data_IF_235253337391
#
_entry.id   IF_235253337391
#
_cell.length_a   1.000
_cell.length_b   1.000
_cell.length_c   1.000
_cell.angle_alpha   90.00
_cell.angle_beta   90.00
_cell.angle_gamma   90.00
#
_symmetry.space_group_name_H-M   'P 1'
#
loop_
_entity.id
_entity.type
_entity.pdbx_description
1 polymer ?
#
# COMPACT_ATOMS: atom_id res chain seq x y z
N UNK A 1 -21.82 -9.96 5.63
CA UNK A 1 -22.16 -11.69 5.91
C UNK A 1 -22.26 -12.17 4.60
N UNK A 2 -23.01 -12.05 3.49
CA UNK A 2 -22.80 -12.95 2.33
C UNK A 2 -21.57 -12.84 1.56
N UNK A 3 -20.74 -11.91 1.46
CA UNK A 3 -19.18 -11.87 1.12
C UNK A 3 -17.95 -13.15 0.99
N UNK A 4 -18.50 -13.95 2.83
CA UNK A 4 -17.69 -14.77 3.28
C UNK A 4 -18.36 -16.00 3.00
N UNK A 5 -19.63 -16.08 3.11
CA UNK A 5 -20.14 -17.67 2.73
C UNK A 5 -20.13 -17.95 0.70
N UNK A 6 -20.07 -17.33 0.17
CA UNK A 6 -20.24 -17.72 -1.02
C UNK A 6 -19.28 -17.32 -2.63
N UNK A 7 -18.83 -18.06 -3.25
CA UNK A 7 -18.20 -18.01 -4.46
C UNK A 7 -18.31 -16.12 -4.72
N UNK A 8 -17.60 -16.07 -5.18
CA UNK A 8 -17.56 -14.28 -5.31
C UNK A 8 -18.83 -14.26 -6.47
N UNK A 9 -19.69 -13.74 -6.55
CA UNK A 9 -20.97 -13.16 -7.33
C UNK A 9 -20.49 -12.24 -8.46
N UNK A 10 -20.08 -11.22 -7.32
CA UNK A 10 -19.05 -9.95 -7.87
C UNK A 10 -17.81 -10.31 -8.93
N UNK A 11 -17.27 -11.62 -8.50
CA UNK A 11 -16.33 -12.12 -9.77
C UNK A 11 -16.93 -12.35 -10.55
N UNK A 12 -18.05 -13.03 -10.83
CA UNK A 12 -18.31 -13.61 -12.32
C UNK A 12 -19.22 -12.47 -12.56
N UNK A 13 -19.60 -11.17 -11.84
CA UNK A 13 -20.26 -10.45 -12.81
C UNK A 13 -19.08 -9.43 -13.38
N UNK A 14 -18.08 -9.05 -12.72
CA UNK A 14 -16.82 -8.44 -13.38
C UNK A 14 -16.79 -9.42 -14.80
N UNK A 15 -16.42 -10.95 -14.58
CA UNK A 15 -16.15 -11.30 -15.92
C UNK A 15 -16.93 -11.08 -16.88
N UNK A 16 -18.68 -10.97 -16.61
CA UNK A 16 -19.12 -11.04 -17.45
C UNK A 16 -19.25 -9.51 -18.20
N UNK A 17 -19.21 -8.44 -17.28
CA UNK A 17 -19.17 -6.90 -17.96
C UNK A 17 -18.26 -7.34 -19.18
N UNK A 18 -16.74 -7.60 -18.61
CA UNK A 18 -15.70 -7.42 -19.51
C UNK A 18 -15.79 -8.19 -20.59
N UNK A 19 -16.15 -9.62 -20.24
CA UNK A 19 -16.07 -10.59 -21.86
C UNK A 19 -17.54 -9.62 -22.58
N UNK A 20 -18.42 -9.32 -22.08
CA UNK A 20 -19.49 -8.72 -22.77
C UNK A 20 -18.99 -7.64 -23.59
N UNK A 21 -18.09 -6.35 -22.86
CA UNK A 21 -17.78 -4.87 -23.38
C UNK A 21 -16.21 -5.14 -23.55
N UNK A 22 -15.76 -5.73 -24.28
CA UNK A 22 -14.59 -5.46 -24.13
C UNK A 22 -14.05 -3.95 -25.06
N UNK A 23 -12.90 -3.28 -23.70
CA UNK A 23 -12.79 -2.12 -23.59
C UNK A 23 -13.40 -1.43 -22.10
N UNK A 24 -14.05 -1.93 -21.17
CA UNK A 24 -14.52 -1.36 -20.23
C UNK A 24 -13.61 -1.01 -19.50
N UNK A 25 -13.20 -0.09 -19.02
CA UNK A 25 -12.05 0.33 -18.18
C UNK A 25 -12.84 0.93 -16.57
N UNK A 26 -12.41 0.11 -15.88
CA UNK A 26 -12.92 0.48 -14.66
C UNK A 26 -11.97 1.35 -14.24
N UNK A 27 -12.16 2.25 -13.23
CA UNK A 27 -11.01 2.88 -12.30
C UNK A 27 -10.23 2.22 -11.20
N UNK A 28 -9.17 2.52 -10.97
CA UNK A 28 -8.16 1.80 -10.48
C UNK A 28 -9.03 1.30 -8.71
N UNK A 29 -9.48 2.73 -7.80
CA UNK A 29 -10.01 2.55 -7.14
C UNK A 29 -11.56 1.95 -6.90
N UNK A 30 -12.02 1.75 -7.81
CA UNK A 30 -13.64 0.57 -8.27
C UNK A 30 -13.00 -0.49 -7.63
N UNK A 31 -11.87 -0.98 -8.84
CA UNK A 31 -11.30 -2.28 -8.84
C UNK A 31 -11.19 -2.75 -7.18
N UNK A 32 -10.06 -1.93 -6.70
CA UNK A 32 -9.26 -2.05 -5.56
C UNK A 32 -10.24 -2.85 -4.60
N UNK A 33 -11.76 -1.66 -4.31
CA UNK A 33 -12.78 -1.54 -3.44
C UNK A 33 -13.20 -2.91 -3.72
N UNK A 34 -13.57 -3.20 -5.18
CA UNK A 34 -14.46 -4.96 -5.31
C UNK A 34 -13.09 -5.92 -5.03
N UNK A 35 -12.11 -5.97 -5.00
CA UNK A 35 -11.22 -6.79 -4.41
C UNK A 35 -11.21 -7.00 -2.83
N UNK A 36 -10.78 -5.78 -2.23
CA UNK A 36 -11.04 -5.81 -0.49
C UNK A 36 -12.23 -6.12 -0.32
N UNK A 37 -13.52 -5.65 -0.77
CA UNK A 37 -14.79 -6.01 -0.12
C UNK A 37 -15.55 -7.14 -0.34
N UNK A 38 -15.44 -7.68 -1.55
CA UNK A 38 -16.34 -8.59 -2.35
C UNK A 38 -14.83 -9.63 -2.20
N UNK A 39 -13.73 -9.86 -2.33
CA UNK A 39 -12.52 -11.12 -2.44
C UNK A 39 -12.75 -10.77 -4.15
N UNK A 40 -12.65 -9.57 -4.81
CA UNK A 40 -12.91 -10.70 -6.52
C UNK A 40 -11.45 -10.11 -6.59
N UNK A 41 -10.09 -10.55 -5.87
CA UNK A 41 -8.77 -10.07 -6.19
C UNK A 41 -8.34 -10.51 -7.28
N UNK A 42 -9.12 -12.06 -7.96
CA UNK A 42 -7.53 -12.12 -9.20
C UNK A 42 -8.08 -11.60 -10.21
N UNK A 43 -9.52 -10.79 -10.39
CA UNK A 43 -10.09 -10.45 -11.78
C UNK A 43 -9.76 -9.09 -11.66
N UNK A 44 -9.70 -8.29 -10.03
CA UNK A 44 -9.73 -6.80 -10.06
C UNK A 44 -7.50 -6.88 -10.67
N UNK A 45 -7.06 -7.66 -10.10
CA UNK A 45 -5.42 -7.86 -10.19
C UNK A 45 -5.18 -7.68 -11.73
N UNK A 46 -5.89 -8.23 -12.21
CA UNK A 46 -6.22 -8.98 -14.27
C UNK A 46 -6.71 -7.29 -14.67
N UNK A 47 -7.21 -6.83 -14.22
CA UNK A 47 -7.56 -5.56 -14.84
C UNK A 47 -6.77 -4.54 -14.67
N UNK A 48 -6.14 -4.18 -13.28
CA UNK A 48 -4.92 -3.40 -12.73
C UNK A 48 -4.20 -3.46 -13.56
N UNK A 49 -3.70 -4.76 -13.33
CA UNK A 49 -2.49 -5.46 -14.68
C UNK A 49 -2.57 -4.81 -16.09
N UNK A 50 -3.93 -4.84 -16.81
CA UNK A 50 -3.97 -4.61 -17.85
C UNK A 50 -3.77 -3.52 -18.28
N UNK A 51 -4.54 -2.39 -17.31
CA UNK A 51 -4.20 -1.49 -17.75
C UNK A 51 -3.01 -0.09 -16.91
N UNK A 52 -2.12 -1.04 -16.09
CA UNK A 52 -1.08 -1.15 -16.17
C UNK A 52 0.01 -0.83 -17.39
N UNK A 53 -0.03 -1.74 -17.74
CA UNK A 53 0.56 -2.13 -19.15
C UNK A 53 0.16 -1.68 -20.42
N UNK A 54 -1.46 -0.44 -20.49
CA UNK A 54 -1.96 -0.02 -21.48
C UNK A 54 -0.67 1.10 -21.82
N UNK A 55 -0.27 1.45 -22.61
CA UNK A 55 0.63 2.64 -23.76
C UNK A 55 -0.34 4.22 -23.60
N UNK A 56 -1.49 4.06 -23.24
CA UNK A 56 -1.91 5.34 -22.86
C UNK A 56 -2.66 5.81 -21.47
N UNK A 57 -1.96 5.12 -20.33
CA UNK A 57 -2.36 5.28 -19.38
C UNK A 57 -1.77 7.10 -19.10
N UNK A 58 -2.54 7.71 -18.60
CA UNK A 58 -2.55 9.20 -18.16
C UNK A 58 -1.10 8.75 -16.76
N UNK A 59 -0.48 9.26 -16.09
CA UNK A 59 0.46 9.71 -15.16
C UNK A 59 -0.22 9.41 -13.82
N UNK A 60 -1.25 10.20 -13.71
CA UNK A 60 -2.25 10.37 -12.26
C UNK A 60 -3.02 8.58 -12.51
N UNK A 61 -3.32 8.22 -13.64
CA UNK A 61 -3.79 6.76 -13.33
C UNK A 61 -2.90 5.98 -13.61
N UNK A 62 -2.02 5.93 -13.84
CA UNK A 62 -0.86 4.63 -13.50
C UNK A 62 -0.38 4.96 -12.29
N UNK A 63 -0.49 5.85 -11.93
CA UNK A 63 0.41 6.02 -9.82
C UNK A 63 -1.09 5.52 -9.00
N UNK A 64 -2.14 5.61 -9.83
CA UNK A 64 -3.37 5.44 -8.94
C UNK A 64 -3.56 3.73 -9.01
N UNK A 65 -3.19 3.35 -10.23
CA UNK A 65 -3.27 1.81 -10.55
C UNK A 65 -2.03 1.12 -9.75
N UNK A 66 -0.64 1.66 -9.59
CA UNK A 66 0.10 1.04 -9.22
C UNK A 66 0.31 1.40 -7.17
N UNK A 67 -0.71 2.67 -7.07
CA UNK A 67 -1.27 1.96 -5.78
C UNK A 67 -2.27 0.86 -5.44
N UNK A 68 -3.17 0.77 -6.07
CA UNK A 68 -4.06 -0.05 -5.98
C UNK A 68 -3.33 -1.48 -6.18
N UNK A 69 -2.78 -2.21 -6.86
CA UNK A 69 -1.94 -3.04 -7.52
C UNK A 69 -1.24 -3.51 -6.41
N UNK A 70 -0.46 -2.37 -5.42
CA UNK A 70 1.17 -2.72 -4.24
C UNK A 70 -0.01 -2.77 -2.81
N UNK A 71 -1.16 -2.56 -2.65
CA UNK A 71 -2.28 -2.96 -1.66
C UNK A 71 -2.44 -4.25 -2.06
N UNK A 72 -3.03 -4.70 -2.95
CA UNK A 72 -3.73 -5.57 -3.41
C UNK A 72 -2.17 -7.09 -3.35
N UNK A 73 -1.27 -6.62 -3.74
CA UNK A 73 -0.47 -7.55 -3.79
C UNK A 73 0.45 -8.09 -2.02
N UNK A 74 0.36 -6.92 -1.09
CA UNK A 74 0.31 -6.79 0.09
C UNK A 74 -0.79 -7.72 0.82
N UNK A 75 -2.27 -7.78 0.68
CA UNK A 75 -3.01 -8.06 1.24
C UNK A 75 -2.90 -9.44 0.55
N UNK A 76 -2.40 -9.89 -0.32
CA UNK A 76 -2.40 -11.32 -0.75
C UNK A 76 -0.92 -11.76 -0.42
N UNK A 77 0.09 -11.00 0.25
CA UNK A 77 1.15 -12.05 0.18
C UNK A 77 2.15 -12.05 -0.86
N UNK A 78 1.72 -11.55 -1.88
CA UNK A 78 2.53 -12.01 -3.40
C UNK A 78 4.06 -11.21 -2.82
N UNK A 79 4.63 -11.44 -2.54
CA UNK A 79 5.22 -10.35 -2.04
C UNK A 79 6.72 -10.56 -3.30
N UNK A 80 6.89 -11.44 -4.43
CA UNK A 80 7.55 -11.00 -5.41
C UNK A 80 6.51 -10.60 -6.06
N UNK A 81 5.73 -9.90 -6.66
CA UNK A 81 5.02 -8.98 -7.43
C UNK A 81 4.85 -7.77 -6.60
N UNK A 82 4.99 -7.40 -5.50
CA UNK A 82 5.18 -6.48 -4.44
C UNK A 82 6.16 -5.59 -4.73
N UNK A 83 7.40 -6.74 -4.46
CA UNK A 83 8.55 -5.72 -4.68
C UNK A 83 9.38 -5.70 -5.91
N UNK A 84 8.54 -6.24 -6.90
CA UNK A 84 8.48 -6.50 -8.33
C UNK A 84 8.21 -4.85 -8.78
N UNK A 85 7.19 -4.78 -8.46
CA UNK A 85 6.16 -3.41 -8.91
C UNK A 85 7.07 -2.05 -7.91
N UNK A 86 7.60 -2.05 -6.65
CA UNK A 86 8.09 -1.05 -5.76
C UNK A 86 9.48 -0.96 -6.04
N UNK A 87 10.48 -2.00 -7.07
CA UNK A 87 11.54 -1.60 -7.60
C UNK A 87 11.59 -0.65 -9.15
N UNK A 88 10.24 -0.66 -10.23
CA UNK A 88 10.12 -0.04 -10.85
C UNK A 88 9.32 1.47 -10.63
N UNK A 89 8.95 1.40 -9.43
CA UNK A 89 8.38 2.91 -8.81
C UNK A 89 8.95 3.93 -8.54
N UNK A 90 9.97 3.03 -7.49
CA UNK A 90 10.65 3.89 -6.14
C UNK A 90 11.58 5.13 -6.77
N UNK A 91 11.39 6.04 -6.36
CA UNK A 91 12.62 7.34 -6.84
C UNK A 91 13.65 7.36 -6.26
N UNK A 92 13.57 7.14 -4.95
CA UNK A 92 15.09 7.18 -4.48
C UNK A 92 15.84 5.73 -4.57
N UNK A 93 17.36 5.73 -4.49
CA UNK A 93 18.12 4.18 -4.81
C UNK A 93 18.32 3.83 -3.14
N UNK A 94 17.81 4.42 -2.29
CA UNK A 94 17.66 3.65 -0.99
C UNK A 94 16.79 2.98 -0.69
N UNK A 95 15.62 3.58 -1.13
CA UNK A 95 14.37 2.53 -1.03
C UNK A 95 14.47 0.89 -2.12
N UNK A 96 15.23 1.50 -3.11
CA UNK A 96 15.38 -0.20 -3.93
C UNK A 96 16.53 -1.00 -3.30
N UNK A 97 17.41 -0.56 -2.77
CA UNK A 97 17.87 -1.11 -1.86
C UNK A 97 17.44 -2.24 -0.37
N UNK A 98 16.61 -1.17 0.02
CA UNK A 98 16.23 -1.31 1.56
C UNK A 98 15.04 -3.04 0.83
N UNK A 99 14.29 -2.34 0.35
CA UNK A 99 13.39 -3.51 -0.65
C UNK A 99 14.26 -5.07 -1.02
N UNK A 100 15.10 -4.86 -1.69
CA UNK A 100 16.39 -6.37 -1.81
C UNK A 100 16.72 -6.56 -0.63
N UNK A 101 17.11 -5.83 0.16
CA UNK A 101 17.88 -6.16 1.53
C UNK A 101 16.70 -7.00 2.38
N UNK A 102 15.20 -6.55 2.79
CA UNK A 102 14.27 -6.82 3.19
C UNK A 102 14.05 -8.39 2.42
N UNK A 103 14.12 -8.49 0.98
CA UNK A 103 13.49 -9.69 0.36
C UNK A 103 14.51 -10.59 0.37
N UNK A 104 15.63 -10.35 0.91
CA UNK A 104 16.63 -10.98 1.54
C UNK A 104 16.88 -11.94 2.68
N UNK A 105 15.84 -10.92 3.90
CA UNK A 105 15.59 -11.54 5.21
C UNK A 105 16.87 -10.88 6.03
N UNK A 106 17.46 -9.44 5.45
CA UNK A 106 18.47 -8.62 5.95
C UNK A 106 17.88 -7.56 6.55
N UNK A 107 17.10 -7.59 7.67
CA UNK A 107 16.15 -6.71 8.12
C UNK A 107 16.98 -5.42 8.52
N UNK A 108 17.90 -5.81 9.59
CA UNK A 108 18.95 -4.55 10.53
C UNK A 108 18.93 -3.98 8.72
N UNK A 109 19.57 -4.20 8.09
CA UNK A 109 20.29 -3.12 6.37
C UNK A 109 19.27 -2.61 6.36
N UNK A 110 18.02 -2.94 5.78
CA UNK A 110 16.68 -2.55 5.30
C UNK A 110 16.16 -1.44 6.56
N UNK A 111 16.22 -1.48 7.61
CA UNK A 111 15.64 -0.66 8.47
C UNK A 111 16.28 0.80 7.90
N UNK A 112 18.02 0.50 8.56
CA UNK A 112 18.46 1.63 8.43
C UNK A 112 19.13 2.28 7.05
N UNK A 113 18.43 1.34 5.60
CA UNK A 113 18.27 2.36 4.44
C UNK A 113 16.67 2.87 4.73
N UNK A 114 15.88 2.49 5.45
CA UNK A 114 14.57 3.40 5.24
C UNK A 114 14.71 4.43 5.84
N UNK A 115 15.55 4.24 7.13
CA UNK A 115 15.46 5.69 7.99
C UNK A 115 16.68 6.84 6.71
N UNK A 116 17.53 6.15 6.51
CA UNK A 116 18.62 6.93 5.35
C UNK A 116 17.66 7.89 4.14
N UNK A 117 16.53 6.80 3.61
CA UNK A 117 15.80 7.32 2.78
C UNK A 117 14.72 8.94 2.84
N UNK A 118 13.90 8.58 4.81
CA UNK A 118 12.97 9.40 5.17
C UNK A 118 13.86 10.63 4.85
N UNK A 119 15.52 10.40 5.75
CA UNK A 119 15.75 11.67 6.17
C UNK A 119 16.44 12.46 4.63
N UNK A 120 17.06 11.66 3.43
CA UNK A 120 17.08 12.61 2.27
C UNK A 120 15.84 13.09 1.48
N UNK A 121 14.52 12.00 1.70
CA UNK A 121 13.63 12.89 1.21
C UNK A 121 13.00 13.81 1.99
N UNK A 122 13.40 14.03 3.18
CA UNK A 122 12.93 15.59 3.69
C UNK A 122 14.16 16.24 3.23
N UNK A 123 15.25 16.63 3.26
CA UNK A 123 16.38 17.17 2.89
C UNK A 123 16.38 17.95 1.44
N UNK A 124 15.74 16.17 0.63
CA UNK A 124 16.38 16.92 -0.98
C UNK A 124 15.57 17.80 -2.03
N UNK A 125 14.30 17.83 -1.23
CA UNK A 125 13.81 18.82 -1.98
C UNK A 125 13.33 18.14 -3.26
N UNK A 126 13.11 17.10 -4.00
CA UNK A 126 12.76 16.08 -4.40
C UNK A 126 11.09 16.14 -4.48
N UNK A 127 10.04 15.82 -5.61
CA UNK A 127 9.00 15.68 -5.45
C UNK A 127 9.13 13.96 -4.68
N UNK A 128 8.13 13.56 -3.19
CA UNK A 128 8.15 12.75 -2.79
C UNK A 128 7.25 12.20 -2.71
N UNK A 129 6.18 10.76 -3.14
CA UNK A 129 5.30 10.75 -3.53
C UNK A 129 5.07 9.59 -2.24
N UNK A 130 3.39 10.05 -1.75
CA UNK A 130 2.53 9.88 -0.49
C UNK A 130 3.04 8.54 -0.35
N UNK A 131 3.12 7.94 -1.22
CA UNK A 131 2.92 6.51 -1.20
C UNK A 131 4.51 5.68 -1.04
N UNK A 132 5.46 6.28 -1.46
CA UNK A 132 6.59 5.83 -1.24
C UNK A 132 7.40 6.32 0.25
N UNK A 133 6.50 7.44 0.70
CA UNK A 133 6.73 7.83 2.29
C UNK A 133 6.21 6.90 3.19
N UNK A 134 4.62 6.45 2.72
CA UNK A 134 4.11 5.41 3.59
C UNK A 134 5.27 3.77 4.02
N UNK A 135 5.19 3.60 2.32
CA UNK A 135 6.23 2.85 2.34
C UNK A 135 7.33 2.37 3.35
N UNK A 136 8.38 3.66 3.54
CA UNK A 136 9.26 3.62 4.35
C UNK A 136 8.62 3.47 5.64
N UNK A 137 7.94 4.21 6.60
CA UNK A 137 7.26 3.88 7.88
C UNK A 137 6.33 2.36 8.13
N UNK A 138 5.87 1.86 7.34
CA UNK A 138 4.98 0.95 7.24
C UNK A 138 6.45 -0.40 7.13
N UNK A 139 7.68 -0.60 6.29
CA UNK A 139 8.55 -1.28 6.44
C UNK A 139 9.57 -1.51 6.94
N UNK A 140 9.91 -0.10 7.82
CA UNK A 140 10.41 0.33 8.52
C UNK A 140 10.12 -0.12 10.16
N UNK A 141 8.57 -0.30 10.37
CA UNK A 141 7.74 -1.19 11.56
C UNK A 141 7.68 -2.69 11.17
N UNK A 142 7.90 -2.85 9.95
CA UNK A 142 7.56 -4.85 9.53
C UNK A 142 9.57 -5.26 9.77
N UNK A 143 10.27 -4.19 9.65
CA UNK A 143 11.54 -4.69 9.97
C UNK A 143 12.25 -4.41 11.51
N UNK A 144 11.20 -3.64 11.94
CA UNK A 144 11.53 -3.82 13.86
C UNK A 144 10.59 -4.76 14.21
N UNK A 145 9.51 -5.47 13.83
CA UNK A 145 8.64 -6.48 14.44
C UNK A 145 9.85 -7.86 13.89
N UNK A 146 10.21 -7.90 12.82
CA UNK A 146 10.85 -9.19 12.46
C UNK A 146 12.48 -9.00 13.15
N UNK A 147 12.81 -7.96 13.55
CA UNK A 147 13.95 -8.34 14.14
C UNK A 147 13.71 -7.93 15.85
N UNK A 148 12.67 -8.39 16.36
CA UNK A 148 12.23 -8.62 17.51
C UNK A 148 12.12 -7.49 18.49
N UNK A 149 12.44 -6.00 18.06
CA UNK A 149 12.46 -4.91 18.72
C UNK A 149 11.30 -4.15 19.58
N UNK A 150 10.98 -5.06 20.59
CA UNK A 150 9.58 -4.90 21.49
C UNK A 150 9.29 -3.78 22.57
N UNK A 151 10.82 -3.52 22.67
CA UNK A 151 11.28 -1.62 23.76
C UNK A 151 10.62 -0.46 22.68
N UNK A 152 11.58 -0.50 21.43
CA UNK A 152 10.89 0.41 20.48
C UNK A 152 9.47 0.20 19.01
N UNK A 153 8.95 -1.26 19.78
CA UNK A 153 7.56 -0.75 19.38
C UNK A 153 6.58 -0.58 20.19
N UNK A 154 6.83 -0.77 21.87
CA UNK A 154 5.94 -0.43 22.45
C UNK A 154 6.23 1.46 22.77
N UNK A 155 7.18 1.96 22.78
CA UNK A 155 7.68 3.49 22.58
C UNK A 155 6.54 3.46 21.43
N UNK A 156 6.40 3.26 20.34
CA UNK A 156 6.06 3.75 19.13
C UNK A 156 4.30 3.59 19.24
N UNK A 157 3.98 2.89 19.93
CA UNK A 157 2.41 2.07 20.31
C UNK A 157 2.38 3.28 21.43
N UNK A 158 3.29 3.64 22.46
CA UNK A 158 3.17 4.50 23.23
C UNK A 158 2.34 6.17 22.02
N UNK A 159 3.44 6.64 21.75
CA UNK A 159 3.25 7.63 21.12
C UNK A 159 2.31 7.86 20.38
N UNK A 160 2.01 6.70 19.43
CA UNK A 160 0.53 6.73 18.72
C UNK A 160 -1.04 6.62 19.91
N UNK A 161 -0.61 6.03 20.38
CA UNK A 161 -1.66 6.06 21.76
C UNK A 161 -1.57 7.36 22.27
N UNK A 162 -1.27 8.41 22.68
CA UNK A 162 -0.65 9.67 23.47
C UNK A 162 -1.44 10.72 22.46
N UNK A 163 -1.51 10.34 21.16
CA UNK A 163 -1.77 11.55 19.95
C UNK A 163 -3.32 11.55 19.70
N UNK A 164 -3.53 9.88 19.57
CA UNK A 164 -5.31 9.49 19.42
C UNK A 164 -5.81 9.99 20.81
N UNK A 165 -5.33 9.87 22.35
CA UNK A 165 -6.41 10.35 23.17
C UNK A 165 -5.86 11.91 23.10
N UNK A 166 -4.97 12.90 22.75
CA UNK A 166 -4.78 14.15 22.19
C UNK A 166 -5.59 14.78 21.33
N UNK A 167 -6.22 14.08 20.72
CA UNK A 167 -7.00 13.97 19.51
C UNK A 167 -8.53 13.89 19.82
N UNK A 168 -8.71 12.81 20.63
CA UNK A 168 -9.96 12.09 21.25
C UNK A 168 -10.34 13.39 22.34
N UNK A 169 -9.39 14.08 23.04
CA UNK A 169 -9.51 14.99 24.28
C UNK A 169 -9.87 16.18 23.60
N UNK A 170 -9.63 16.58 22.36
CA UNK A 170 -9.54 17.73 21.53
C UNK A 170 -10.61 18.09 20.72
N UNK A 171 -11.21 16.87 20.04
CA UNK A 171 -12.57 16.61 19.63
C UNK A 171 -13.98 17.02 20.86
N UNK A 172 -13.02 16.26 21.89
CA UNK A 172 -14.55 16.62 23.15
C UNK A 172 -14.31 18.00 23.66
N UNK A 173 -13.43 18.83 23.84
CA UNK A 173 -13.54 20.20 23.98
C UNK A 173 -14.31 20.77 22.94
N UNK A 174 -14.02 20.80 21.72
CA UNK A 174 -14.93 21.08 20.83
C UNK A 174 -16.59 20.97 20.56
N UNK A 175 -16.51 20.11 21.42
CA UNK A 175 -18.18 19.65 21.08
C UNK A 175 -18.84 19.84 22.56
N UNK A 176 -18.47 20.50 23.38
CA UNK A 176 -19.12 21.24 24.55
C UNK A 176 -20.31 22.57 23.70
N UNK A 177 -21.16 22.56 23.91
CA UNK A 177 -21.65 23.82 23.69
C UNK A 177 -21.83 24.91 24.73
N UNK A 178 -21.97 25.68 24.58
CA UNK A 178 -21.43 27.61 25.55
C UNK A 178 -22.70 27.11 26.40
#
# INVERSE_FOLDING_TARGET
HQAAARASVVQALLRGALAGAPGLEMPPHVLKYLGKTFQAWYISMEQLQEQLYALRADDAVRESTQDALAEAYAELSEADYFYGLWRRRCMFPETNSALAYEQSGRFAEAQLLYEAAQVKGRSSGLPLTEAEYQLWDDHWVLSALELQQWDLMADLARLEHAADQALACASRLTAWPA
#
